data_IF_770509111125
#
_entry.id   IF_770509111125
#
_cell.length_a   1.000
_cell.length_b   1.000
_cell.length_c   1.000
_cell.angle_alpha   90.00
_cell.angle_beta   90.00
_cell.angle_gamma   90.00
#
_symmetry.space_group_name_H-M   'P 1'
#
loop_
_entity.id
_entity.type
_entity.pdbx_description
1 polymer ?
#
# COMPACT_ATOMS: atom_id res chain seq x y z
N UNK A 1 -1.59 -10.23 13.27
CA UNK A 1 -0.99 -9.21 12.32
C UNK A 1 -2.21 -9.30 11.29
N UNK A 2 -2.24 -8.29 10.25
CA UNK A 2 -2.89 -8.41 9.07
C UNK A 2 -2.80 -9.20 8.34
N UNK A 3 -4.10 -9.63 7.59
CA UNK A 3 -4.37 -10.59 6.34
C UNK A 3 -4.02 -10.23 5.17
N UNK A 4 -3.90 -11.15 4.22
CA UNK A 4 -3.67 -10.28 2.57
C UNK A 4 -4.99 -9.66 1.92
N UNK A 5 -5.76 -9.84 2.51
CA UNK A 5 -7.05 -9.22 2.54
C UNK A 5 -6.83 -7.44 2.79
N UNK A 6 -6.50 -7.72 3.56
CA UNK A 6 -6.64 -6.06 4.83
C UNK A 6 -5.93 -5.32 3.29
N UNK A 7 -4.47 -5.87 3.35
CA UNK A 7 -3.30 -5.22 2.53
C UNK A 7 -3.57 -4.88 0.78
N UNK A 8 -4.76 -6.31 0.04
CA UNK A 8 -5.01 -5.83 -0.73
C UNK A 8 -5.92 -4.76 -0.88
N UNK A 9 -6.58 -4.40 -0.19
CA UNK A 9 -7.81 -3.43 0.15
C UNK A 9 -7.50 -1.97 0.14
N UNK A 10 -6.53 -2.31 1.26
CA UNK A 10 -5.68 -0.77 1.79
C UNK A 10 -5.18 -0.12 0.10
N UNK A 11 -4.28 -1.34 -0.19
CA UNK A 11 -3.40 -1.04 -1.58
C UNK A 11 -4.05 -0.36 -2.67
N UNK A 12 -5.49 -0.94 -3.11
CA UNK A 12 -6.25 -0.66 -3.78
C UNK A 12 -7.02 1.01 -3.62
N UNK A 13 -7.37 1.18 -2.30
CA UNK A 13 -7.66 2.30 -1.82
C UNK A 13 -6.71 3.57 -1.52
N UNK A 14 -5.29 2.90 -1.79
CA UNK A 14 -4.16 4.18 -1.84
C UNK A 14 -3.86 4.29 -3.07
N UNK A 15 -4.48 3.42 -4.23
CA UNK A 15 -3.83 3.51 -5.52
C UNK A 15 -2.34 2.76 -5.96
N UNK A 16 -1.83 2.50 -5.24
CA UNK A 16 -0.81 1.51 -5.03
C UNK A 16 -0.62 0.10 -5.78
N UNK A 17 0.24 -0.49 -6.31
CA UNK A 17 0.36 -1.61 -6.93
C UNK A 17 1.18 -2.90 -6.13
N UNK A 18 0.44 -3.86 -6.13
CA UNK A 18 1.25 -4.62 -5.29
C UNK A 18 1.99 -5.63 -6.41
N UNK A 19 3.40 -5.81 -6.19
CA UNK A 19 3.92 -7.13 -6.85
C UNK A 19 4.49 -8.42 -6.27
N UNK A 20 4.20 -8.30 -5.03
CA UNK A 20 4.76 -9.23 -4.24
C UNK A 20 4.46 -9.32 -3.02
N UNK A 21 3.69 -10.68 -1.71
CA UNK A 21 3.37 -10.64 -0.60
C UNK A 21 3.87 -11.31 -0.32
N UNK A 22 4.88 -11.75 1.04
CA UNK A 22 5.64 -12.78 1.96
C UNK A 22 4.94 -12.87 2.77
N UNK A 23 4.27 -14.31 3.02
CA UNK A 23 3.91 -14.69 4.20
C UNK A 23 4.76 -15.57 5.48
N UNK A 24 3.98 -15.74 6.40
CA UNK A 24 4.66 -16.46 7.62
C UNK A 24 4.11 -17.81 7.40
N UNK A 25 4.76 -18.66 6.56
CA UNK A 25 5.15 -20.15 6.23
C UNK A 25 3.67 -20.34 6.03
N UNK A 26 2.97 -21.37 6.72
CA UNK A 26 1.04 -21.92 6.16
C UNK A 26 0.45 -20.27 7.18
N UNK A 27 0.56 -19.79 7.59
CA UNK A 27 0.03 -18.86 8.38
C UNK A 27 -0.80 -17.95 7.27
N UNK A 28 -2.07 -17.27 7.28
CA UNK A 28 -2.20 -16.33 6.00
C UNK A 28 -1.96 -14.61 6.89
N UNK A 29 -1.12 -14.81 7.71
CA UNK A 29 -0.29 -13.58 7.54
C UNK A 29 0.34 -13.32 6.95
N UNK A 30 0.44 -11.58 7.10
CA UNK A 30 1.53 -10.65 6.24
C UNK A 30 2.87 -10.78 7.02
N UNK A 31 3.61 -10.88 6.61
CA UNK A 31 5.15 -10.88 6.57
C UNK A 31 5.96 -8.90 6.12
N UNK A 32 5.28 -9.21 5.14
CA UNK A 32 6.03 -7.85 3.84
C UNK A 32 5.38 -8.07 2.84
N UNK A 33 5.18 -6.94 2.31
CA UNK A 33 4.84 -6.80 1.31
C UNK A 33 5.43 -5.65 0.15
N UNK A 34 5.79 -6.05 -1.41
CA UNK A 34 6.48 -5.00 -2.36
C UNK A 34 5.79 -5.11 -3.13
N UNK A 35 5.87 -3.41 -3.72
CA UNK A 35 5.13 -3.11 -4.89
C UNK A 35 5.54 -1.73 -5.26
N UNK A 36 4.25 -1.06 -5.93
CA UNK A 36 4.91 0.22 -6.70
C UNK A 36 3.63 1.70 -6.52
N UNK A 37 4.39 2.86 -6.32
CA UNK A 37 3.34 3.99 -6.18
C UNK A 37 3.59 5.24 -7.44
N UNK A 38 2.34 5.62 -7.84
CA UNK A 38 2.58 6.08 -9.28
C UNK A 38 2.68 7.63 -8.54
N UNK A 39 4.00 8.00 -9.13
CA UNK A 39 4.03 9.59 -8.36
C UNK A 39 3.66 10.47 -9.58
N UNK A 40 3.54 11.54 -9.70
CA UNK A 40 3.74 12.38 -10.88
C UNK A 40 5.27 13.39 -10.62
N UNK A 41 5.53 14.00 -11.27
CA UNK A 41 6.84 14.47 -11.75
C UNK A 41 6.85 15.40 -13.33
N UNK A 42 7.02 16.47 -12.76
CA UNK A 42 7.33 17.58 -13.42
C UNK A 42 8.54 17.56 -14.17
N UNK A 43 8.35 17.04 -15.33
CA UNK A 43 9.85 17.14 -16.57
C UNK A 43 9.61 17.97 -17.58
N UNK A 44 10.70 18.51 -18.00
CA UNK A 44 10.86 19.26 -19.34
C UNK A 44 11.51 18.25 -20.22
N UNK A 45 10.33 18.24 -21.44
CA UNK A 45 10.78 17.48 -22.48
C UNK A 45 10.16 18.30 -23.66
N UNK A 46 11.43 18.59 -24.52
CA UNK A 46 11.77 19.78 -25.45
C UNK A 46 11.17 20.83 -25.37
N UNK A 47 11.69 21.37 -24.06
CA UNK A 47 11.39 22.98 -24.06
C UNK A 47 10.20 23.02 -22.88
N UNK A 48 9.41 21.97 -22.91
CA UNK A 48 7.92 22.03 -22.75
C UNK A 48 7.72 21.42 -21.05
N UNK A 49 7.16 22.29 -20.15
CA UNK A 49 6.97 21.51 -18.76
C UNK A 49 5.77 20.63 -19.17
N UNK A 50 5.91 19.33 -19.01
CA UNK A 50 5.18 18.11 -18.39
C UNK A 50 5.00 17.56 -17.07
N UNK A 51 3.78 17.32 -17.13
CA UNK A 51 3.86 15.91 -15.86
C UNK A 51 3.32 14.67 -16.33
N UNK A 52 4.77 13.85 -15.84
CA UNK A 52 4.87 12.38 -15.93
C UNK A 52 4.58 11.57 -15.00
N UNK A 53 3.60 10.26 -15.29
CA UNK A 53 3.88 9.11 -14.52
C UNK A 53 5.12 8.57 -13.79
N UNK A 54 5.81 9.15 -12.72
CA UNK A 54 6.81 7.67 -12.34
C UNK A 54 6.64 7.03 -11.39
N UNK A 55 7.12 5.63 -11.61
CA UNK A 55 6.37 4.48 -10.52
C UNK A 55 7.59 3.91 -9.98
N UNK A 56 7.30 4.39 -8.95
CA UNK A 56 8.65 4.42 -7.44
C UNK A 56 8.16 2.88 -6.77
N UNK A 57 9.49 2.26 -6.64
CA UNK A 57 8.94 0.46 -5.98
C UNK A 57 9.41 1.19 -3.75
N UNK A 58 8.70 0.07 -3.99
CA UNK A 58 8.76 0.41 -2.08
C UNK A 58 8.30 -1.37 -1.58
N UNK A 59 8.63 -1.35 -0.13
CA UNK A 59 8.42 -1.95 0.37
C UNK A 59 7.35 -1.82 1.84
N UNK A 60 6.91 -2.51 1.89
CA UNK A 60 5.69 -2.53 3.53
C UNK A 60 6.32 -3.95 4.45
N UNK A 61 6.22 -3.18 5.87
CA UNK A 61 5.98 -4.26 6.97
C UNK A 61 4.72 -5.06 7.43
N UNK A 62 4.57 -5.65 8.21
CA UNK A 62 3.48 -6.46 8.66
C UNK A 62 2.40 -5.31 9.45
N UNK A 63 2.67 -4.27 9.37
CA UNK A 63 2.77 -3.06 10.26
C UNK A 63 1.79 -1.94 9.19
N UNK A 64 2.44 -2.39 8.17
CA UNK A 64 2.06 -1.10 7.06
C UNK A 64 2.94 0.03 6.93
N UNK A 65 4.28 -0.01 7.61
CA UNK A 65 5.26 1.01 7.14
C UNK A 65 6.25 0.99 6.34
N UNK A 66 6.17 2.04 5.60
CA UNK A 66 6.83 1.94 4.34
C UNK A 66 8.40 2.31 4.04
N UNK A 67 8.95 1.56 3.64
CA UNK A 67 10.63 1.72 3.23
C UNK A 67 10.65 1.66 2.10
N UNK A 68 11.81 2.71 1.67
CA UNK A 68 12.43 2.28 0.40
C UNK A 68 12.62 0.60 -0.09
N UNK A 69 12.34 -0.08 -1.36
CA UNK A 69 12.69 -1.19 -1.38
C UNK A 69 13.82 -1.97 -1.36
N UNK A 70 15.00 -1.08 -1.39
CA UNK A 70 16.69 -1.45 -1.17
C UNK A 70 17.34 -0.92 -0.39
N UNK A 71 16.59 -0.23 1.01
CA UNK A 71 17.22 0.29 1.83
C UNK A 71 16.24 0.40 3.09
N UNK A 72 16.49 0.41 4.35
CA UNK A 72 15.56 1.13 5.68
C UNK A 72 15.62 1.95 5.87
N UNK A 73 14.94 3.14 4.63
CA UNK A 73 14.79 4.19 4.74
C UNK A 73 13.28 4.39 4.91
N UNK A 74 13.02 4.98 5.41
CA UNK A 74 11.39 5.20 6.04
C UNK A 74 10.97 6.14 5.29
N UNK A 75 9.17 6.20 4.81
CA UNK A 75 8.45 7.12 3.55
C UNK A 75 7.67 6.87 4.16
N UNK A 76 7.33 7.56 5.63
CA UNK A 76 5.66 7.95 6.11
C UNK A 76 5.03 7.82 4.89
N UNK A 77 4.74 9.04 4.20
CA UNK A 77 4.13 9.50 2.88
C UNK A 77 3.22 8.51 2.65
N UNK A 78 3.83 7.43 2.57
CA UNK A 78 3.23 6.18 1.96
C UNK A 78 3.18 4.72 2.68
N UNK A 79 2.82 5.11 3.83
CA UNK A 79 2.38 4.32 5.15
C UNK A 79 1.40 3.94 4.64
N UNK A 80 0.40 2.39 4.74
CA UNK A 80 -0.28 1.47 4.60
C UNK A 80 -1.64 2.35 6.13
N UNK A 81 -2.24 2.76 5.48
CA UNK A 81 -3.33 2.90 6.73
C UNK A 81 -4.51 1.67 7.05
N UNK A 82 -3.61 1.08 7.19
CA UNK A 82 -4.37 -0.63 7.98
C UNK A 82 -5.43 -1.07 8.60
N UNK A 83 -5.04 -0.04 9.73
CA UNK A 83 -6.09 0.15 11.03
C UNK A 83 -7.67 0.49 10.28
N UNK A 84 -7.31 1.62 9.16
CA UNK A 84 -8.34 2.26 9.20
C UNK A 84 -9.08 1.60 8.31
N UNK A 85 -8.99 0.52 7.44
CA UNK A 85 -9.87 -0.08 6.52
C UNK A 85 -10.19 -1.65 7.56
N UNK A 86 -9.46 -2.09 8.68
CA UNK A 86 -9.68 -2.72 9.64
C UNK A 86 -11.18 -2.56 10.06
N UNK A 87 -11.41 -1.04 10.51
CA UNK A 87 -11.95 -0.48 10.99
C UNK A 87 -13.58 -0.14 10.04
N UNK A 88 -13.07 0.49 9.08
CA UNK A 88 -14.22 0.46 8.54
C UNK A 88 -15.41 -0.54 7.74
N UNK A 89 -14.35 -2.22 7.67
CA UNK A 89 -14.98 -3.25 7.20
C UNK A 89 -15.42 -3.42 8.40
N UNK A 90 -15.52 -3.42 9.55
CA UNK A 90 -16.33 -3.96 10.77
C UNK A 90 -17.74 -3.06 11.03
N UNK A 91 -17.71 -1.61 10.26
CA UNK A 91 -18.86 -0.90 10.50
C UNK A 91 -19.73 -1.19 9.73
N UNK A 92 -19.41 -1.59 8.01
CA UNK A 92 -19.87 -1.83 6.97
C UNK A 92 -20.92 -3.34 7.27
N UNK A 93 -20.22 -4.07 8.03
CA UNK A 93 -20.73 -5.25 9.07
C UNK A 93 -21.58 -5.47 9.52
N UNK A 94 -21.56 -4.12 10.25
CA UNK A 94 -22.71 -3.69 11.42
C UNK A 94 -23.85 -3.24 10.90
N UNK A 95 -23.38 -2.20 10.10
CA UNK A 95 -24.54 -2.21 8.78
C UNK A 95 -25.72 -2.71 8.43
N UNK A 96 -24.61 -3.83 7.38
CA UNK A 96 -25.40 -4.76 7.06
C UNK A 96 -26.35 -5.72 7.89
N UNK A 97 -25.74 -6.11 9.11
CA UNK A 97 -26.88 -6.95 9.98
C UNK A 97 -28.32 -5.85 10.50
N UNK A 98 -27.80 -4.62 10.56
CA UNK A 98 -28.69 -3.70 11.22
C UNK A 98 -30.26 -3.38 9.87
N UNK A 99 -29.60 -3.73 8.79
CA UNK A 99 -30.82 -3.85 7.35
C UNK A 99 -31.48 -4.93 7.18
#
# INVERSE_FOLDING_TARGET
>A
MYTKDIFEQTMISCGYVIDKIVRNGDSQEVRKVEGRVKIPKKVTISGNRQTTIEEKKFRWDAVGHCFSLRSNVRQRRYDLPLQTIVEFNKLEKTEKLMR
#
